data_IF_999189359975
#
_entry.id   IF_999189359975
#
_cell.length_a   1.000
_cell.length_b   1.000
_cell.length_c   1.000
_cell.angle_alpha   90.00
_cell.angle_beta   90.00
_cell.angle_gamma   90.00
#
_symmetry.space_group_name_H-M   'P 1'
#
loop_
_entity.id
_entity.type
_entity.pdbx_description
1 polymer ?
#
# COMPACT_ATOMS: atom_id res chain seq x y z
N UNK A 1 -31.63 8.60 -2.23
CA UNK A 1 -30.90 8.80 -1.23
C UNK A 1 -31.21 7.27 -0.03
N UNK A 2 -32.04 7.79 0.58
CA UNK A 2 -32.92 7.07 1.61
C UNK A 2 -33.27 5.81 0.91
N UNK A 3 -34.07 6.20 -0.61
CA UNK A 3 -34.59 4.70 -0.96
C UNK A 3 -33.56 3.74 -1.02
N UNK A 4 -32.51 4.47 -2.08
CA UNK A 4 -31.36 3.80 -2.14
C UNK A 4 -30.63 3.19 -1.58
N UNK A 5 -30.64 3.37 -0.28
CA UNK A 5 -29.61 2.90 0.63
C UNK A 5 -30.51 1.10 1.81
N UNK A 6 -32.06 1.45 1.07
CA UNK A 6 -33.07 0.35 1.72
C UNK A 6 -32.72 -0.57 0.50
N UNK A 7 -32.73 -0.35 -0.81
CA UNK A 7 -32.56 -1.25 -1.72
C UNK A 7 -31.46 -1.85 -1.75
N UNK A 8 -29.87 -1.00 -1.54
CA UNK A 8 -28.84 -1.68 -1.21
C UNK A 8 -29.02 -2.99 -0.11
N UNK A 9 -29.34 -2.54 0.87
CA UNK A 9 -29.91 -3.35 2.18
C UNK A 9 -30.05 -4.44 1.84
N UNK A 10 -31.35 -4.84 1.21
CA UNK A 10 -31.99 -5.67 0.54
C UNK A 10 -31.23 -6.63 -0.45
N UNK A 11 -31.03 -5.48 -1.10
CA UNK A 11 -29.45 -6.57 -2.29
C UNK A 11 -28.23 -7.51 -1.41
N UNK A 12 -27.60 -6.81 -0.37
CA UNK A 12 -26.90 -7.19 0.86
C UNK A 12 -27.41 -8.31 1.40
N UNK A 13 -28.91 -8.46 1.63
CA UNK A 13 -29.02 -9.41 2.71
C UNK A 13 -29.26 -10.40 1.78
N UNK A 14 -30.12 -10.25 0.72
CA UNK A 14 -30.29 -11.30 -0.08
C UNK A 14 -29.32 -12.12 -0.59
N UNK A 15 -28.15 -11.71 -0.78
CA UNK A 15 -26.67 -12.43 -1.08
C UNK A 15 -25.98 -12.72 -0.34
N UNK A 16 -26.08 -12.70 0.95
CA UNK A 16 -25.66 -12.61 2.05
C UNK A 16 -25.14 -14.35 2.58
N UNK A 17 -23.93 -14.70 1.55
CA UNK A 17 -23.43 -15.95 2.32
C UNK A 17 -22.50 -15.98 3.98
N UNK A 18 -23.52 -16.54 4.98
CA UNK A 18 -22.88 -17.13 6.37
C UNK A 18 -22.06 -17.74 6.28
N UNK A 19 -21.77 -18.81 5.57
CA UNK A 19 -20.48 -19.57 5.54
C UNK A 19 -19.47 -19.30 5.07
N UNK A 20 -19.46 -19.07 4.01
CA UNK A 20 -18.44 -17.98 3.59
C UNK A 20 -17.66 -16.96 4.13
N UNK A 21 -18.39 -16.08 4.69
CA UNK A 21 -18.19 -15.04 6.11
C UNK A 21 -17.56 -15.79 7.00
N UNK A 22 -18.18 -16.84 7.97
CA UNK A 22 -17.81 -17.38 8.74
C UNK A 22 -16.61 -18.44 8.34
N UNK A 23 -15.95 -19.00 7.20
CA UNK A 23 -14.86 -19.29 6.62
C UNK A 23 -14.06 -18.25 6.74
N UNK A 24 -13.91 -16.80 6.21
CA UNK A 24 -13.12 -15.41 6.32
C UNK A 24 -12.64 -15.30 7.78
N UNK A 25 -13.46 -15.65 8.63
CA UNK A 25 -13.52 -15.18 9.37
C UNK A 25 -12.65 -16.23 10.73
N UNK A 26 -12.33 -16.89 10.35
CA UNK A 26 -11.69 -18.42 11.28
C UNK A 26 -10.49 -18.78 10.65
N UNK A 27 -10.46 -18.17 8.97
CA UNK A 27 -8.93 -17.84 8.57
C UNK A 27 -8.52 -16.96 9.08
N UNK A 28 -8.55 -15.84 8.93
CA UNK A 28 -8.35 -14.35 9.67
C UNK A 28 -7.94 -14.42 11.28
N UNK A 29 -8.38 -15.36 12.01
CA UNK A 29 -7.98 -15.63 13.47
C UNK A 29 -6.73 -16.43 12.80
N UNK A 30 -6.91 -17.62 12.64
CA UNK A 30 -5.39 -18.53 11.92
C UNK A 30 -4.15 -17.47 11.96
N UNK A 31 -4.69 -16.49 10.63
CA UNK A 31 -3.27 -15.65 9.93
C UNK A 31 -2.95 -14.44 10.96
N UNK A 32 -3.98 -13.87 12.21
CA UNK A 32 -3.42 -12.75 12.64
C UNK A 32 -3.34 -13.78 14.10
N UNK A 33 -3.08 -14.62 14.22
CA UNK A 33 -2.49 -15.61 15.67
C UNK A 33 -3.36 -14.90 17.01
N UNK A 34 -5.16 -15.29 16.62
CA UNK A 34 -5.62 -14.65 17.88
C UNK A 34 -6.72 -15.64 17.62
N UNK A 35 -7.90 -14.83 18.88
CA UNK A 35 -8.73 -15.66 18.62
C UNK A 35 -9.48 -15.18 17.64
N UNK A 36 -11.11 -15.90 17.38
CA UNK A 36 -11.96 -15.36 16.23
C UNK A 36 -12.85 -14.22 16.99
N UNK A 37 -13.13 -14.45 18.32
CA UNK A 37 -13.77 -13.03 18.61
C UNK A 37 -12.97 -11.99 18.77
N UNK A 38 -11.65 -11.89 18.39
CA UNK A 38 -10.82 -10.80 18.94
C UNK A 38 -11.59 -9.74 18.10
N UNK A 39 -11.23 -8.32 18.96
CA UNK A 39 -11.68 -7.05 18.21
C UNK A 39 -10.41 -7.12 17.03
N UNK A 40 -9.71 -7.77 16.85
CA UNK A 40 -8.65 -7.40 15.44
C UNK A 40 -9.18 -8.14 14.33
N UNK A 41 -9.92 -9.19 14.27
CA UNK A 41 -10.73 -10.29 13.68
C UNK A 41 -12.17 -9.52 13.26
N UNK A 42 -12.36 -8.81 14.32
CA UNK A 42 -14.32 -8.43 14.28
C UNK A 42 -14.20 -6.92 13.70
N UNK A 43 -13.07 -6.33 13.61
CA UNK A 43 -12.76 -4.79 12.83
C UNK A 43 -12.72 -4.92 11.64
N UNK A 44 -12.17 -6.23 10.96
CA UNK A 44 -11.57 -6.52 9.56
C UNK A 44 -12.87 -7.06 9.00
N UNK A 45 -13.88 -7.65 9.89
CA UNK A 45 -14.82 -8.89 9.19
C UNK A 45 -16.04 -7.73 9.13
N UNK A 46 -16.23 -6.73 9.67
CA UNK A 46 -16.74 -5.35 10.15
C UNK A 46 -16.77 -4.33 8.68
N UNK A 47 -15.26 -4.16 8.28
CA UNK A 47 -15.22 -3.92 6.91
C UNK A 47 -15.16 -4.81 5.58
N UNK A 48 -15.39 -5.69 5.95
CA UNK A 48 -15.75 -6.64 5.05
C UNK A 48 -17.23 -6.73 4.89
N UNK A 49 -18.21 -5.95 5.87
CA UNK A 49 -19.44 -6.13 5.46
C UNK A 49 -19.47 -4.73 4.84
N UNK A 50 -19.13 -3.56 5.14
CA UNK A 50 -19.15 -2.43 4.98
C UNK A 50 -18.71 -2.38 3.43
N UNK A 51 -17.94 -2.90 2.66
CA UNK A 51 -17.34 -3.02 1.37
C UNK A 51 -18.35 -3.52 0.63
N UNK A 52 -18.71 -4.88 1.38
CA UNK A 52 -19.96 -5.43 0.67
C UNK A 52 -21.26 -4.94 0.33
N UNK A 53 -21.58 -3.92 1.51
CA UNK A 53 -22.67 -2.83 1.25
C UNK A 53 -22.29 -1.79 0.17
N UNK A 54 -20.79 -1.30 -0.09
CA UNK A 54 -20.36 -0.18 -1.02
C UNK A 54 -20.72 -0.59 -2.26
N UNK A 55 -20.23 -2.59 -2.49
CA UNK A 55 -20.85 -2.73 -3.80
C UNK A 55 -22.04 -2.95 -4.16
N UNK A 56 -22.96 -2.86 -2.74
CA UNK A 56 -24.37 -2.66 -2.95
C UNK A 56 -25.47 -1.27 -3.36
N UNK A 57 -24.28 -0.40 -3.63
CA UNK A 57 -24.30 0.66 -4.04
C UNK A 57 -24.86 1.59 -2.37
N UNK A 58 -24.47 1.14 -1.21
CA UNK A 58 -24.74 1.73 -0.24
C UNK A 58 -24.18 2.88 -0.10
N UNK A 59 -24.88 4.51 0.14
CA UNK A 59 -23.90 5.76 0.12
C UNK A 59 -22.98 5.82 1.24
N UNK A 60 -23.45 5.19 2.52
CA UNK A 60 -22.48 5.68 3.65
C UNK A 60 -21.03 4.78 3.06
N UNK A 61 -20.73 3.86 2.72
CA UNK A 61 -19.66 3.38 2.24
C UNK A 61 -18.93 3.47 1.08
N UNK A 62 -19.16 4.46 0.47
CA UNK A 62 -18.66 4.37 -0.89
C UNK A 62 -16.92 3.83 -1.02
N UNK A 63 -16.28 4.39 -0.34
CA UNK A 63 -14.82 4.36 0.02
C UNK A 63 -14.29 3.32 0.80
N UNK A 64 -15.08 1.94 1.41
CA UNK A 64 -14.95 0.88 2.26
C UNK A 64 -13.80 0.01 1.91
N UNK A 65 -13.73 -0.24 0.48
CA UNK A 65 -12.68 -0.71 -0.06
C UNK A 65 -11.67 -0.69 0.39
N UNK A 66 -11.11 0.94 0.32
CA UNK A 66 -9.60 1.14 0.58
C UNK A 66 -9.37 1.34 2.03
N UNK A 67 -10.12 1.04 2.75
CA UNK A 67 -9.91 0.79 4.65
C UNK A 67 -9.91 -0.81 4.56
N UNK A 68 -10.96 -1.25 3.78
CA UNK A 68 -10.15 -2.84 3.96
C UNK A 68 -8.58 -2.96 3.84
N UNK A 69 -8.51 -2.38 2.46
CA UNK A 69 -7.34 -2.87 1.56
C UNK A 69 -6.13 -2.48 2.48
N UNK A 70 -6.14 -1.14 3.10
CA UNK A 70 -5.27 -0.73 4.12
C UNK A 70 -5.34 -1.65 5.67
N UNK A 71 -6.38 -1.69 6.12
CA UNK A 71 -5.94 -2.74 7.31
C UNK A 71 -5.77 -4.26 7.55
N UNK A 72 -5.99 -4.96 6.09
CA UNK A 72 -5.52 -5.99 5.49
C UNK A 72 -3.90 -6.16 5.44
N UNK A 73 -3.31 -4.53 4.73
CA UNK A 73 -1.66 -4.15 4.93
C UNK A 73 -1.56 -4.13 5.94
N UNK A 74 -1.53 -3.34 6.98
CA UNK A 74 -1.32 -3.08 8.08
C UNK A 74 -1.54 -4.42 9.05
N UNK A 75 -2.28 -4.88 9.09
CA UNK A 75 -2.32 -6.60 10.18
C UNK A 75 -1.70 -7.56 9.56
N UNK A 76 -0.49 -7.11 8.78
CA UNK A 76 -0.51 -8.29 7.80
C UNK A 76 -1.07 -9.28 7.50
N UNK A 77 -2.07 -9.18 6.97
CA UNK A 77 -3.61 -10.05 6.44
C UNK A 77 -2.97 -10.77 5.17
N UNK A 78 -2.87 -12.30 6.18
CA UNK A 78 -2.23 -13.52 4.56
C UNK A 78 -3.02 -13.19 3.26
N UNK A 79 -1.62 -13.37 2.10
CA UNK A 79 -2.73 -13.65 1.19
C UNK A 79 -4.01 -14.22 0.52
N UNK A 80 -4.00 -15.53 1.49
CA UNK A 80 -4.86 -16.72 1.53
C UNK A 80 -5.90 -16.00 1.89
N UNK A 81 -5.94 -15.40 3.05
CA UNK A 81 -7.54 -14.47 3.33
C UNK A 81 -7.48 -13.42 2.77
N UNK A 82 -6.61 -12.55 2.17
CA UNK A 82 -6.94 -11.39 0.97
C UNK A 82 -8.19 -12.25 -0.17
N UNK A 83 -7.09 -13.18 -0.86
CA UNK A 83 -8.03 -14.16 -1.73
C UNK A 83 -9.90 -14.53 -1.48
N UNK A 84 -9.63 -15.21 -0.08
CA UNK A 84 -10.89 -15.53 0.31
C UNK A 84 -12.00 -14.09 0.68
N UNK A 85 -11.52 -13.07 0.86
CA UNK A 85 -12.10 -11.75 1.32
C UNK A 85 -12.56 -11.67 -0.66
N UNK A 86 -11.31 -11.54 -1.17
CA UNK A 86 -12.14 -11.21 -2.70
C UNK A 86 -13.07 -11.50 -3.27
N UNK A 87 -12.96 -13.41 -2.99
CA UNK A 87 -13.86 -14.27 -4.00
C UNK A 87 -15.49 -13.74 -3.28
N UNK A 88 -15.41 -13.65 -1.73
CA UNK A 88 -16.30 -13.23 -1.08
C UNK A 88 -17.15 -11.61 -1.51
N UNK A 89 -16.21 -10.89 -1.81
CA UNK A 89 -16.96 -9.47 -2.28
C UNK A 89 -17.52 -9.80 -3.97
N UNK A 90 -16.57 -10.54 -4.12
CA UNK A 90 -17.35 -11.10 -5.98
C UNK A 90 -18.78 -11.09 -5.96
N UNK A 91 -18.90 -11.58 -4.97
CA UNK A 91 -20.81 -12.18 -4.98
C UNK A 91 -21.47 -10.73 -5.11
N UNK A 92 -20.76 -9.46 -4.75
CA UNK A 92 -22.00 -8.37 -4.78
C UNK A 92 -21.59 -7.08 -5.62
N UNK A 93 -20.01 -7.33 -6.51
CA UNK A 93 -19.56 -6.50 -7.65
C UNK A 93 -20.84 -6.77 -8.64
N UNK A 94 -20.49 -5.49 -9.17
CA UNK A 94 -22.15 -5.47 -10.31
C UNK A 94 -21.18 -5.40 -11.50
N UNK A 95 -21.85 -5.16 -12.73
CA UNK A 95 -21.18 -5.07 -13.93
C UNK A 95 -20.44 -4.02 -14.27
N UNK A 96 -19.29 -3.74 -14.53
CA UNK A 96 -18.52 -2.50 -15.22
C UNK A 96 -17.97 -1.91 -13.40
N UNK A 97 -18.12 -2.26 -12.13
CA UNK A 97 -17.47 -2.79 -10.77
C UNK A 97 -16.46 -2.88 -10.87
N UNK A 98 -15.37 -2.87 -10.31
CA UNK A 98 -13.39 -3.23 -10.35
C UNK A 98 -13.09 -2.88 -9.24
N UNK A 99 -14.07 -2.40 -7.79
CA UNK A 99 -13.63 -1.98 -6.54
C UNK A 99 -12.99 -3.74 -5.83
N UNK A 100 -13.88 -4.73 -6.00
CA UNK A 100 -12.98 -6.33 -5.35
C UNK A 100 -11.57 -6.69 -5.82
N UNK A 101 -11.58 -6.25 -7.39
CA UNK A 101 -10.33 -5.91 -7.67
C UNK A 101 -9.34 -5.16 -7.45
N UNK A 102 -9.71 -3.98 -7.69
CA UNK A 102 -9.20 -2.68 -6.93
C UNK A 102 -8.53 -2.75 -5.11
N UNK A 103 -9.85 -3.36 -4.75
CA UNK A 103 -9.02 -4.38 -3.14
C UNK A 103 -8.30 -5.29 -3.13
N UNK A 104 -8.50 -6.34 -4.01
CA UNK A 104 -7.26 -7.18 -3.80
C UNK A 104 -6.13 -7.17 -4.08
N UNK A 105 -5.72 -5.92 -5.17
CA UNK A 105 -4.72 -5.50 -5.80
C UNK A 105 -3.80 -4.56 -4.66
N UNK A 106 -4.65 -3.91 -4.25
CA UNK A 106 -4.32 -2.93 -3.39
C UNK A 106 -3.88 -3.34 -1.88
N UNK A 107 -4.40 -4.16 -1.32
CA UNK A 107 -4.32 -5.22 -0.48
C UNK A 107 -2.57 -5.94 -0.45
N UNK A 108 -2.96 -6.66 -2.01
CA UNK A 108 -1.53 -7.16 -1.60
C UNK A 108 -0.55 -6.13 -2.09
N UNK A 109 -0.36 -5.47 -2.25
CA UNK A 109 0.68 -4.00 -2.59
C UNK A 109 0.78 -3.73 -1.17
N UNK A 110 -0.11 -3.46 -0.49
CA UNK A 110 0.32 -2.86 0.80
C UNK A 110 1.26 -4.01 2.37
N UNK A 111 0.36 -4.85 1.71
CA UNK A 111 1.43 -6.52 2.15
C UNK A 111 2.76 -6.44 1.34
N UNK A 112 2.84 -6.19 0.90
CA UNK A 112 4.43 -6.91 -0.33
C UNK A 112 5.26 -5.45 0.30
N UNK A 113 4.63 -3.81 0.25
CA UNK A 113 5.55 -2.62 0.67
C UNK A 113 5.93 -2.82 2.30
N UNK A 114 5.14 -3.24 2.84
CA UNK A 114 4.96 -3.58 4.71
C UNK A 114 6.20 -4.80 5.36
N UNK A 115 6.15 -5.22 3.87
CA UNK A 115 7.11 -6.66 4.41
C UNK A 115 8.57 -6.56 4.37
N UNK A 116 8.61 -5.55 3.25
CA UNK A 116 10.08 -4.88 2.23
C UNK A 116 10.81 -3.88 3.17
N UNK A 117 9.61 -3.03 3.92
CA UNK A 117 10.18 -1.62 4.83
C UNK A 117 11.50 -2.36 5.30
N UNK A 118 11.28 -2.99 6.29
CA UNK A 118 12.77 -3.12 7.05
C UNK A 118 14.23 -4.01 6.74
N UNK A 119 13.47 -4.46 5.69
CA UNK A 119 15.02 -5.04 4.67
C UNK A 119 15.67 -4.29 3.85
N UNK A 120 14.58 -3.13 3.50
CA UNK A 120 15.11 -2.02 2.61
C UNK A 120 15.70 -1.22 3.38
N UNK A 121 15.22 -0.90 4.48
CA UNK A 121 16.10 -0.21 5.86
C UNK A 121 17.11 -0.53 6.09
N UNK A 122 17.08 -2.11 6.28
CA UNK A 122 18.64 -2.96 6.91
C UNK A 122 19.26 -2.46 5.38
N UNK A 123 19.24 -2.60 4.31
CA UNK A 123 20.27 -2.77 3.02
C UNK A 123 20.19 -0.80 2.97
N UNK A 124 19.43 0.05 3.09
CA UNK A 124 20.00 1.62 3.50
C UNK A 124 21.33 1.46 4.50
N UNK A 125 21.19 0.90 5.40
CA UNK A 125 22.09 1.13 6.81
C UNK A 125 23.56 0.31 6.60
N UNK A 126 23.34 -1.11 5.62
CA UNK A 126 24.58 -1.61 5.45
C UNK A 126 25.23 -0.68 4.33
N UNK A 127 24.80 0.17 3.29
CA UNK A 127 24.83 0.78 2.18
C UNK A 127 26.10 2.15 2.51
N UNK A 128 25.25 2.89 4.25
CA UNK A 128 26.10 3.94 4.86
C UNK A 128 27.47 3.71 5.26
N UNK A 129 27.44 1.58 5.44
CA UNK A 129 28.61 1.23 5.96
C UNK A 129 29.56 0.93 4.89
N UNK A 130 29.08 0.78 3.43
CA UNK A 130 30.06 1.18 2.67
C UNK A 130 30.85 2.57 2.19
N UNK A 131 32.05 2.44 2.47
CA UNK A 131 33.24 3.80 2.53
C UNK A 131 33.44 4.03 0.73
N UNK A 132 33.38 5.18 0.37
CA UNK A 132 33.69 5.61 -0.81
C UNK A 132 32.26 5.95 -1.71
N UNK A 133 32.33 6.61 -2.90
CA UNK A 133 31.47 6.70 -3.71
C UNK A 133 30.34 5.62 -4.05
N UNK A 134 30.26 4.69 -4.55
CA UNK A 134 29.98 3.54 -4.63
C UNK A 134 28.81 3.25 -3.17
N UNK A 135 29.49 3.23 -2.17
CA UNK A 135 28.61 3.14 -0.89
C UNK A 135 27.59 4.42 -0.68
N UNK A 136 27.68 5.65 -0.91
CA UNK A 136 27.16 6.76 -1.19
C UNK A 136 26.44 6.44 -2.26
N UNK A 137 26.84 6.18 -3.13
CA UNK A 137 25.77 6.22 -4.56
C UNK A 137 24.33 5.25 -4.12
N UNK A 138 24.97 3.55 -3.76
CA UNK A 138 24.26 3.07 -3.30
C UNK A 138 23.30 3.55 -2.19
N UNK A 139 23.47 4.26 -0.92
CA UNK A 139 22.75 4.50 -0.01
C UNK A 139 21.96 5.51 -0.48
N UNK A 140 22.22 6.37 -1.75
CA UNK A 140 21.63 7.00 -2.18
C UNK A 140 20.11 6.61 -3.28
N UNK A 141 20.30 5.22 -3.56
CA UNK A 141 19.54 4.93 -4.52
C UNK A 141 19.00 3.85 -3.55
N UNK A 142 18.80 3.42 -2.13
CA UNK A 142 18.03 2.64 -1.72
C UNK A 142 17.72 3.40 -0.53
N UNK A 143 18.06 4.33 -0.18
CA UNK A 143 16.92 5.58 0.35
C UNK A 143 15.76 6.02 -0.87
N UNK A 144 16.53 6.61 -1.51
CA UNK A 144 15.40 6.93 -2.43
C UNK A 144 13.91 5.92 -3.10
N UNK A 145 14.45 4.23 -3.17
CA UNK A 145 13.46 3.48 -3.01
C UNK A 145 12.28 3.14 -1.77
N UNK A 146 13.34 3.50 -1.05
CA UNK A 146 12.72 3.06 0.66
C UNK A 146 11.34 4.69 0.85
N UNK A 147 11.83 5.67 0.52
CA UNK A 147 10.81 7.14 0.27
C UNK A 147 9.72 6.81 -0.95
N UNK A 148 10.28 6.46 -1.94
CA UNK A 148 9.47 5.97 -2.95
C UNK A 148 8.36 4.98 -2.68
N UNK A 149 8.96 3.85 -1.40
CA UNK A 149 7.72 2.66 -1.64
C UNK A 149 6.79 3.32 -0.14
N UNK A 150 7.52 4.19 0.75
CA UNK A 150 6.66 4.78 1.82
C UNK A 150 5.57 6.02 1.13
N UNK A 151 5.58 6.29 -0.09
CA UNK A 151 4.83 7.14 -1.27
C UNK A 151 3.90 6.49 -1.44
N UNK A 152 4.28 5.20 -2.26
CA UNK A 152 2.70 4.07 -3.01
C UNK A 152 2.32 3.80 -2.40
N UNK A 153 2.81 3.65 -0.65
CA UNK A 153 1.60 3.14 0.74
C UNK A 153 0.96 4.04 1.04
N UNK A 154 1.50 5.50 0.65
CA UNK A 154 0.34 6.39 1.14
C UNK A 154 -0.52 6.94 0.59
N UNK A 155 -0.41 6.72 -1.03
CA UNK A 155 -0.79 6.83 -2.00
C UNK A 155 -2.25 5.51 -2.05
N UNK A 156 -1.70 4.45 -2.28
CA UNK A 156 -2.76 3.58 -2.22
C UNK A 156 -3.64 3.37 -0.77
N UNK A 157 -3.17 4.02 0.21
CA UNK A 157 -3.69 4.55 1.38
C UNK A 157 -4.77 5.15 1.72
N UNK A 158 -5.13 6.43 0.85
CA UNK A 158 -5.75 7.31 1.05
C UNK A 158 -5.17 8.22 1.77
N UNK A 159 -3.99 8.20 1.73
CA UNK A 159 -3.02 8.94 3.35
C UNK A 159 -3.07 10.73 2.81
N UNK A 160 -2.09 11.00 3.85
CA UNK A 160 -1.83 12.70 4.43
C UNK A 160 -0.93 13.02 2.39
N UNK A 161 -1.70 13.97 2.12
CA UNK A 161 -0.90 14.63 0.68
C UNK A 161 0.11 15.10 1.17
N UNK A 162 0.39 15.74 2.25
CA UNK A 162 1.30 16.84 2.54
C UNK A 162 2.38 15.61 2.67
N UNK A 163 2.50 14.54 3.27
CA UNK A 163 3.17 13.25 3.76
C UNK A 163 3.67 13.01 2.15
N UNK A 164 2.62 12.55 1.17
CA UNK A 164 3.68 11.88 0.03
C UNK A 164 4.64 12.91 -0.45
N UNK A 165 3.66 14.50 -0.90
CA UNK A 165 4.76 15.07 -1.18
C UNK A 165 6.07 15.45 -0.63
N UNK A 166 6.10 15.29 0.64
CA UNK A 166 7.50 15.39 1.09
C UNK A 166 8.28 14.36 0.70
N UNK A 167 7.70 13.24 0.96
CA UNK A 167 8.60 11.74 0.43
C UNK A 167 9.15 11.78 -0.95
N UNK A 168 7.96 12.16 -1.76
CA UNK A 168 8.48 12.31 -3.32
C UNK A 168 9.49 13.15 -3.39
N UNK A 169 9.65 14.42 -3.08
CA UNK A 169 10.78 15.31 -2.52
C UNK A 169 12.16 14.94 -2.13
N UNK A 170 11.78 14.04 -1.27
CA UNK A 170 13.30 13.78 -0.84
C UNK A 170 13.20 12.54 -1.40
N UNK A 171 12.66 11.31 -1.67
CA UNK A 171 13.43 10.47 -3.33
C UNK A 171 14.00 11.14 -4.57
N UNK A 172 13.23 12.52 -4.66
CA UNK A 172 13.62 12.82 -6.32
C UNK A 172 15.20 13.18 -5.76
N UNK A 173 15.66 14.01 -4.48
CA UNK A 173 16.83 14.43 -3.73
C UNK A 173 17.71 13.71 -3.81
N UNK A 174 17.12 12.01 -3.32
CA UNK A 174 18.13 10.88 -3.22
C UNK A 174 18.93 10.55 -4.43
N UNK A 175 17.50 10.54 -5.82
CA UNK A 175 17.89 9.77 -7.32
C UNK A 175 19.16 11.03 -7.64
N UNK A 176 18.83 12.32 -7.47
CA UNK A 176 19.82 13.33 -7.73
C UNK A 176 21.06 13.14 -7.45
N UNK A 177 21.47 13.02 -5.76
CA UNK A 177 22.31 12.64 -4.94
C UNK A 177 22.98 11.20 -5.30
N UNK A 178 22.27 10.67 -5.67
CA UNK A 178 22.78 9.16 -6.43
C UNK A 178 23.44 9.73 -7.96
N UNK A 179 23.06 9.91 -8.76
CA UNK A 179 23.27 10.56 -10.38
C UNK A 179 24.57 11.58 -10.27
N UNK A 180 25.17 12.33 -9.49
CA UNK A 180 25.74 12.99 -8.67
C UNK A 180 26.86 12.15 -8.35
N UNK A 181 27.15 11.10 -7.48
CA UNK A 181 28.09 10.64 -7.20
C UNK A 181 28.58 9.38 -8.63
N UNK A 182 27.79 9.18 -8.85
CA UNK A 182 28.04 8.20 -10.80
C UNK A 182 28.72 9.24 -11.75
N UNK A 183 27.85 10.59 -12.10
CA UNK A 183 28.98 10.87 -12.62
C UNK A 183 30.07 11.51 -12.41
N UNK A 184 30.29 12.07 -11.54
CA UNK A 184 31.69 12.54 -11.09
C UNK A 184 32.91 11.53 -11.39
N UNK A 185 32.05 10.49 -11.59
CA UNK A 185 33.03 8.93 -11.00
C UNK A 185 33.07 8.28 -12.25
N UNK A 186 32.41 8.75 -13.29
CA UNK A 186 32.36 8.04 -14.96
C UNK A 186 33.55 8.29 -15.32
N UNK A 187 34.14 7.53 -16.00
CA UNK A 187 35.03 8.13 -17.26
C UNK A 187 34.78 8.48 -18.27
N UNK A 188 33.12 8.75 -18.74
CA UNK A 188 32.40 9.34 -19.84
C UNK A 188 31.45 10.33 -19.59
N UNK A 189 31.45 11.28 -18.26
CA UNK A 189 30.68 11.68 -17.62
C UNK A 189 29.97 12.66 -18.90
N UNK A 190 30.05 13.03 -20.00
CA UNK A 190 29.56 13.87 -21.38
C UNK A 190 28.55 12.83 -21.65
N UNK A 191 28.82 11.37 -21.64
CA UNK A 191 27.86 10.75 -22.44
C UNK A 191 25.97 11.04 -21.73
N UNK A 192 26.30 11.66 -20.52
CA UNK A 192 24.69 11.94 -19.90
C UNK A 192 24.87 13.24 -19.87
N UNK A 193 23.62 13.89 -20.63
CA UNK A 193 23.10 15.42 -20.59
C UNK A 193 22.19 15.48 -19.52
N UNK A 194 22.45 16.43 -18.62
CA UNK A 194 21.31 16.92 -17.47
C UNK A 194 21.67 18.38 -17.19
N UNK A 195 21.25 18.94 -18.39
CA UNK A 195 22.09 20.21 -18.40
C UNK A 195 20.53 20.96 -17.47
N UNK A 196 19.49 19.72 -17.87
CA UNK A 196 18.04 20.62 -17.22
C UNK A 196 18.07 20.42 -15.04
N UNK A 197 19.08 19.72 -15.00
CA UNK A 197 18.87 18.90 -14.06
C UNK A 197 19.54 19.57 -12.62
N UNK A 198 19.18 19.78 -11.93
CA UNK A 198 19.60 20.91 -10.42
C UNK A 198 20.28 19.42 -9.62
N UNK A 199 21.57 19.46 -9.79
CA UNK A 199 22.29 18.33 -8.10
C UNK A 199 22.87 19.35 -6.95
N UNK A 200 22.32 18.89 -6.06
CA UNK A 200 22.54 19.29 -4.75
C UNK A 200 23.79 19.40 -4.15
N UNK A 201 24.17 20.53 -3.68
CA UNK A 201 25.39 21.12 -3.48
C UNK A 201 25.70 20.83 -2.04
N UNK A 202 27.50 21.20 -1.27
CA UNK A 202 27.43 20.75 0.27
C UNK A 202 26.28 21.74 0.69
N UNK A 203 25.68 23.05 0.26
CA UNK A 203 25.28 24.18 0.72
C UNK A 203 23.59 23.45 1.40
N UNK A 204 23.60 22.34 0.34
CA UNK A 204 21.80 21.96 -0.36
C UNK A 204 21.92 20.66 1.25
N UNK A 205 22.79 19.89 1.85
CA UNK A 205 22.98 19.36 2.88
C UNK A 205 23.31 19.54 4.43
N UNK A 206 22.44 20.77 4.45
CA UNK A 206 22.11 21.62 6.03
C UNK A 206 20.61 21.19 6.66
#
# INVERSE_FOLDING_TARGET
MLHDNTQALARYNSLFNNQHYQAIAAQLAIGLRTERDSMRVSDICNMITDTALSLCQHSHYADAWIKLATICGQNAVSIVAIDMIYNYLLIYQQSADTRADDFQMTAKCLLKAYESADTLRAAVSCANAVHGWRGRMAYDLLSAADYLTQTAVQLLSDGNQSYIREKLQHGIRRITGALHEGLRHSKRPNMFNFSDTHFPSEQDRV
#
